data_IF_015354022328
#
_entry.id   IF_015354022328
#
_cell.length_a   1.000
_cell.length_b   1.000
_cell.length_c   1.000
_cell.angle_alpha   90.00
_cell.angle_beta   90.00
_cell.angle_gamma   90.00
#
_symmetry.space_group_name_H-M   'P 1'
#
loop_
_entity.id
_entity.type
_entity.pdbx_description
1 polymer ?
#
# COMPACT_ATOMS: atom_id res chain seq x y z
N UNK A 1 -19.73 -9.73 36.40
CA UNK A 1 -18.09 -9.37 35.89
C UNK A 1 -17.56 -9.57 34.49
N UNK A 2 -17.50 -8.84 33.51
CA UNK A 2 -16.84 -7.51 34.11
C UNK A 2 -18.27 -5.96 33.15
N UNK A 3 -18.16 -4.56 33.37
CA UNK A 3 -19.32 -3.77 32.66
C UNK A 3 -19.10 -3.32 31.91
N UNK A 4 -19.73 -3.08 30.93
CA UNK A 4 -19.50 -2.07 29.68
C UNK A 4 -19.68 -0.93 30.37
N UNK A 5 -18.68 0.31 30.68
CA UNK A 5 -18.85 1.37 31.27
C UNK A 5 -19.04 2.55 29.70
N UNK A 6 -20.40 3.61 29.80
CA UNK A 6 -20.74 4.34 29.00
C UNK A 6 -19.77 5.78 29.99
N UNK A 7 -18.66 6.40 28.75
CA UNK A 7 -18.53 7.47 29.23
C UNK A 7 -19.10 7.80 28.08
N UNK A 8 -19.97 9.06 28.46
CA UNK A 8 -21.06 10.33 27.52
C UNK A 8 -20.29 11.62 27.95
N UNK A 9 -20.57 12.10 26.79
CA UNK A 9 -20.80 13.87 26.60
C UNK A 9 -19.36 14.52 27.02
N UNK A 10 -18.44 15.48 26.16
CA UNK A 10 -18.74 17.07 25.74
C UNK A 10 -18.82 17.40 25.20
N UNK A 11 -20.00 18.21 24.69
CA UNK A 11 -19.74 19.18 23.72
C UNK A 11 -19.39 20.19 23.63
N UNK A 12 -18.72 20.84 23.18
CA UNK A 12 -18.80 22.43 22.71
C UNK A 12 -19.66 23.01 21.90
N UNK A 13 -20.43 23.67 22.18
CA UNK A 13 -21.46 25.21 21.54
C UNK A 13 -20.08 25.99 20.98
N UNK A 14 -20.28 25.72 19.39
CA UNK A 14 -19.11 26.45 18.85
C UNK A 14 -20.14 27.37 17.91
N UNK A 15 -20.47 28.66 18.49
CA UNK A 15 -21.67 29.50 17.65
C UNK A 15 -20.30 29.71 16.17
N UNK A 16 -20.47 29.12 15.11
CA UNK A 16 -19.94 29.65 13.41
C UNK A 16 -20.76 30.03 12.95
N UNK A 17 -21.28 31.65 13.30
CA UNK A 17 -21.88 32.30 12.59
C UNK A 17 -21.08 32.57 11.48
N UNK A 18 -20.43 32.43 10.39
CA UNK A 18 -20.25 32.99 8.82
C UNK A 18 -21.08 32.23 8.18
N UNK A 19 -21.96 32.95 7.05
CA UNK A 19 -22.14 33.00 5.82
C UNK A 19 -21.10 33.25 4.98
N UNK A 20 -20.68 32.32 4.18
CA UNK A 20 -20.36 31.99 2.72
C UNK A 20 -20.69 31.88 1.99
N UNK A 21 -20.87 32.81 1.37
CA UNK A 21 -21.87 32.11 -0.35
C UNK A 21 -20.69 32.59 -1.23
N UNK A 22 -19.94 31.64 -1.39
CA UNK A 22 -18.68 31.77 -2.22
C UNK A 22 -18.55 30.40 -2.81
N UNK A 23 -19.29 29.76 -3.76
CA UNK A 23 -18.95 29.47 -5.08
C UNK A 23 -17.21 28.53 -5.14
N UNK A 24 -17.63 27.41 -4.81
CA UNK A 24 -16.03 26.55 -5.19
C UNK A 24 -16.76 25.12 -6.10
N UNK A 25 -16.36 25.06 -7.18
CA UNK A 25 -16.93 23.92 -7.79
C UNK A 25 -15.78 22.83 -6.73
N UNK A 26 -16.39 21.84 -5.95
CA UNK A 26 -15.29 20.62 -4.91
C UNK A 26 -15.45 19.89 -6.83
N UNK A 27 -13.98 20.17 -7.43
CA UNK A 27 -13.37 19.60 -8.35
C UNK A 27 -12.93 17.95 -7.83
N UNK A 28 -13.59 17.18 -7.98
CA UNK A 28 -13.32 16.08 -7.43
C UNK A 28 -12.32 14.85 -8.81
N UNK A 29 -11.32 15.95 -8.78
CA UNK A 29 -10.46 15.15 -10.09
C UNK A 29 -10.10 13.70 -9.21
N UNK A 30 -10.22 12.38 -10.52
CA UNK A 30 -10.15 11.58 -9.61
C UNK A 30 -7.94 10.95 -9.10
N UNK A 31 -8.19 11.64 -8.02
CA UNK A 31 -6.35 10.84 -7.55
C UNK A 31 -6.03 9.24 -7.22
N UNK A 32 -7.00 8.70 -8.03
CA UNK A 32 -6.45 6.98 -8.15
C UNK A 32 -6.16 6.63 -9.36
N UNK A 33 -6.06 7.99 -10.40
CA UNK A 33 -5.48 7.25 -11.69
C UNK A 33 -4.19 7.48 -11.98
N UNK A 34 -3.74 8.08 -11.21
CA UNK A 34 -2.21 8.75 -11.44
C UNK A 34 -1.15 7.92 -11.02
N UNK A 35 -1.75 7.40 -9.52
CA UNK A 35 -1.03 6.37 -8.92
C UNK A 35 -0.37 4.87 -9.76
N UNK A 36 -1.69 4.58 -10.21
CA UNK A 36 -1.13 3.20 -11.22
C UNK A 36 -0.08 3.01 -11.97
N UNK A 37 0.43 4.51 -12.75
CA UNK A 37 1.07 4.30 -13.72
C UNK A 37 2.61 4.88 -13.04
N UNK A 38 2.37 5.68 -12.07
CA UNK A 38 4.07 5.59 -11.25
C UNK A 38 4.59 4.57 -10.66
N UNK A 39 3.32 3.74 -9.87
CA UNK A 39 3.96 2.42 -8.96
C UNK A 39 4.52 1.28 -10.22
N UNK A 40 3.64 1.02 -11.32
CA UNK A 40 4.32 0.44 -12.60
C UNK A 40 5.52 0.77 -13.14
N UNK A 41 5.76 2.65 -13.52
CA UNK A 41 7.07 2.86 -13.81
C UNK A 41 8.10 2.58 -12.45
N UNK A 42 7.65 2.83 -11.33
CA UNK A 42 8.48 2.46 -10.39
C UNK A 42 9.53 0.86 -10.23
N UNK A 43 8.72 -0.23 -10.64
CA UNK A 43 8.66 -1.17 -10.72
C UNK A 43 9.34 -1.82 -11.65
N UNK A 44 9.70 -0.83 -12.78
CA UNK A 44 10.14 -1.14 -14.26
C UNK A 44 11.96 -0.72 -13.88
N UNK A 45 12.07 -0.35 -12.94
CA UNK A 45 13.61 0.10 -12.53
C UNK A 45 14.28 -1.13 -11.97
N UNK A 46 13.29 -2.26 -11.02
CA UNK A 46 13.82 -3.36 -10.69
C UNK A 46 13.58 -4.70 -11.65
N UNK A 47 14.72 -4.63 -12.45
CA UNK A 47 15.04 -5.83 -13.07
C UNK A 47 15.04 -6.90 -12.55
N UNK A 48 14.78 -8.20 -12.67
CA UNK A 48 14.96 -9.70 -11.97
C UNK A 48 16.02 -9.54 -11.51
N UNK A 49 17.13 -9.06 -12.40
CA UNK A 49 18.77 -8.88 -12.46
C UNK A 49 19.48 -7.24 -11.60
N UNK A 50 18.58 -6.65 -10.87
CA UNK A 50 19.32 -5.05 -10.65
C UNK A 50 18.26 -5.04 -9.48
N UNK A 51 17.11 -6.06 -9.06
CA UNK A 51 16.22 -5.32 -7.84
C UNK A 51 17.09 -6.36 -6.57
N UNK A 52 16.91 -5.29 -5.45
CA UNK A 52 17.38 -5.38 -4.37
C UNK A 52 17.00 -6.46 -3.65
N UNK A 53 17.38 -7.92 -2.93
CA UNK A 53 17.05 -8.42 -2.00
C UNK A 53 16.74 -8.01 -1.13
N UNK A 54 15.37 -8.47 -0.36
CA UNK A 54 14.66 -7.48 1.04
C UNK A 54 14.18 -8.78 1.62
N UNK A 55 14.77 -8.26 3.17
CA UNK A 55 14.60 -9.13 4.31
C UNK A 55 14.16 -8.45 5.36
N UNK A 56 13.75 -9.19 6.75
CA UNK A 56 13.38 -8.63 7.84
C UNK A 56 14.44 -7.58 8.36
N UNK A 57 14.83 -6.23 8.82
CA UNK A 57 15.78 -5.34 8.56
C UNK A 57 16.23 -4.33 7.80
N UNK A 58 15.26 -5.01 6.45
CA UNK A 58 15.96 -3.97 5.08
C UNK A 58 15.27 -3.04 5.53
N UNK A 59 15.92 -1.33 4.72
CA UNK A 59 15.01 -0.31 4.81
C UNK A 59 15.40 0.52 3.51
N UNK A 60 14.43 1.12 3.27
CA UNK A 60 14.59 2.39 2.00
C UNK A 60 13.39 2.72 1.21
N UNK A 61 13.44 3.02 0.07
CA UNK A 61 12.77 3.42 -1.17
C UNK A 61 12.13 1.91 -1.34
N UNK A 62 13.28 1.19 -1.80
CA UNK A 62 12.64 -0.02 -2.01
C UNK A 62 11.73 -1.21 -1.49
N UNK A 63 11.56 -1.08 0.16
CA UNK A 63 10.64 -1.56 0.97
C UNK A 63 9.66 -0.75 0.68
N UNK A 64 9.32 0.74 0.57
CA UNK A 64 8.55 1.39 0.60
C UNK A 64 7.36 0.78 -0.80
N UNK A 65 8.65 0.82 -2.13
CA UNK A 65 7.51 0.63 -3.25
C UNK A 65 6.86 -1.22 -2.67
N UNK A 66 7.59 -2.45 -2.30
CA UNK A 66 7.01 -3.54 -1.66
C UNK A 66 5.90 -3.38 -0.59
N UNK A 67 5.90 -2.60 0.25
CA UNK A 67 4.78 -2.08 1.03
C UNK A 67 3.30 -1.86 0.10
N UNK A 68 3.50 -1.16 -0.70
CA UNK A 68 2.74 -0.45 -1.52
C UNK A 68 2.14 -1.05 -2.48
N UNK A 69 2.81 -1.41 -3.49
CA UNK A 69 2.23 -2.92 -3.92
C UNK A 69 1.28 -3.63 -3.24
N UNK A 70 1.77 -4.45 -2.49
CA UNK A 70 1.01 -5.24 -1.41
C UNK A 70 -0.23 -4.98 -0.88
N UNK A 71 -0.23 -3.81 -0.69
CA UNK A 71 -1.50 -2.66 0.07
C UNK A 71 -2.18 -2.37 -1.29
N UNK A 72 -1.67 -2.25 -2.16
CA UNK A 72 -2.53 -2.61 -3.08
C UNK A 72 -3.19 -3.53 -3.80
N UNK A 73 -2.59 -4.47 -3.84
CA UNK A 73 -3.15 -5.77 -4.12
C UNK A 73 -3.59 -6.83 -2.48
N UNK A 74 -4.13 -5.94 -1.50
CA UNK A 74 -4.53 -6.83 -0.74
C UNK A 74 -3.80 -7.58 0.42
N UNK A 75 -3.07 -7.74 0.16
CA UNK A 75 -1.82 -8.48 1.02
C UNK A 75 -1.39 -7.92 2.61
N UNK A 76 -1.51 -6.37 2.49
CA UNK A 76 -1.08 -5.51 3.85
C UNK A 76 -1.56 -4.41 3.70
N UNK A 77 -1.72 -4.07 5.42
CA UNK A 77 -2.49 -3.55 5.91
C UNK A 77 -1.82 -2.14 7.05
N UNK A 78 -0.46 -2.61 6.58
CA UNK A 78 0.13 -1.51 7.76
C UNK A 78 0.49 0.05 6.97
N UNK A 79 1.31 0.40 7.82
CA UNK A 79 2.15 1.61 6.83
C UNK A 79 2.92 1.56 6.03
N UNK A 80 3.20 2.19 5.16
CA UNK A 80 4.12 2.43 4.09
C UNK A 80 5.55 3.10 4.37
N UNK A 81 5.95 2.50 5.52
CA UNK A 81 7.47 3.48 6.21
C UNK A 81 8.51 3.13 5.56
N UNK A 82 8.68 2.15 4.98
CA UNK A 82 10.22 1.80 4.35
C UNK A 82 10.95 0.92 5.62
N UNK A 83 10.14 0.47 6.47
CA UNK A 83 10.81 -0.48 7.17
C UNK A 83 10.58 -2.44 7.07
N UNK A 84 11.54 -2.83 7.05
CA UNK A 84 10.90 -4.17 6.82
C UNK A 84 10.94 -4.91 8.27
N UNK A 85 9.89 -4.89 8.44
CA UNK A 85 9.28 -5.31 10.12
C UNK A 85 8.65 -6.98 9.70
N UNK A 86 8.17 -7.48 10.93
CA UNK A 86 7.07 -8.64 10.79
C UNK A 86 6.00 -8.93 10.27
N UNK A 87 5.24 -7.49 10.05
CA UNK A 87 4.13 -7.44 8.93
C UNK A 87 4.09 -7.83 7.53
N UNK A 88 5.27 -6.92 6.87
CA UNK A 88 6.10 -6.88 5.94
C UNK A 88 6.42 -8.18 5.37
N UNK A 89 7.42 -9.06 6.51
CA UNK A 89 7.35 -10.49 6.06
C UNK A 89 6.35 -11.42 5.28
N UNK A 90 5.18 -11.21 6.46
CA UNK A 90 4.15 -12.20 6.60
C UNK A 90 3.05 -11.67 5.32
N UNK A 91 3.13 -10.16 5.34
CA UNK A 91 2.57 -10.03 3.84
C UNK A 91 3.08 -10.52 2.47
N UNK A 92 4.34 -10.64 2.38
CA UNK A 92 5.37 -11.18 1.58
C UNK A 92 5.02 -12.82 1.44
N UNK A 93 5.34 -13.12 2.35
CA UNK A 93 4.78 -14.55 2.45
C UNK A 93 3.69 -15.32 1.67
N UNK A 94 2.03 -14.43 2.38
CA UNK A 94 1.01 -14.68 1.78
C UNK A 94 0.87 -14.48 0.13
N UNK A 95 1.57 -13.46 0.05
CA UNK A 95 1.61 -13.26 -1.62
C UNK A 95 2.37 -13.87 -2.09
N UNK A 96 3.73 -14.43 -1.94
CA UNK A 96 4.26 -15.95 -2.83
C UNK A 96 3.55 -16.72 -2.44
N UNK A 97 3.00 -17.19 -1.54
CA UNK A 97 2.33 -18.87 -1.66
C UNK A 97 0.99 -17.99 -2.30
N UNK A 98 0.52 -17.11 -2.38
CA UNK A 98 -0.82 -17.03 -3.51
C UNK A 98 -0.31 -17.03 -4.97
N UNK A 99 0.94 -16.80 -5.41
CA UNK A 99 1.79 -17.04 -6.34
C UNK A 99 2.64 -18.04 -6.94
N UNK A 100 2.19 -18.96 -5.56
CA UNK A 100 3.15 -20.47 -5.76
C UNK A 100 4.60 -20.16 -6.00
N UNK A 101 4.95 -19.45 -5.27
CA UNK A 101 6.01 -18.97 -4.60
C UNK A 101 6.43 -19.84 -3.33
N UNK A 102 8.43 -20.11 -2.75
CA UNK A 102 8.11 -20.20 -1.32
C UNK A 102 7.83 -19.23 -0.78
N UNK A 103 6.96 -19.43 0.31
CA UNK A 103 6.67 -18.19 1.01
C UNK A 103 7.32 -18.56 2.29
N UNK A 104 8.84 -17.57 1.75
CA UNK A 104 9.74 -17.29 2.65
C UNK A 104 9.56 -15.82 3.23
N UNK A 105 9.00 -15.40 2.88
CA UNK A 105 8.89 -13.68 3.61
C UNK A 105 9.58 -12.62 2.93
N UNK A 106 10.32 -13.15 1.92
CA UNK A 106 11.79 -11.91 1.74
C UNK A 106 11.48 -11.81 0.05
N UNK A 107 12.09 -10.87 -0.42
CA UNK A 107 12.24 -10.63 -1.71
C UNK A 107 13.10 -10.57 -2.77
N UNK A 108 12.92 -11.94 -3.22
CA UNK A 108 13.97 -11.89 -4.72
C UNK A 108 13.41 -11.82 -5.72
N UNK A 109 14.44 -11.99 -6.78
CA UNK A 109 13.98 -11.66 -8.25
C UNK A 109 12.74 -12.21 -8.12
N UNK A 110 11.84 -13.55 -8.38
CA UNK A 110 11.07 -14.13 -8.68
C UNK A 110 9.60 -13.51 -7.91
N UNK A 111 10.19 -13.14 -6.58
CA UNK A 111 8.75 -11.88 -6.04
C UNK A 111 8.80 -10.67 -6.68
N UNK A 112 9.73 -10.03 -7.16
CA UNK A 112 10.09 -9.05 -8.12
C UNK A 112 8.98 -8.90 -9.16
N UNK A 113 9.66 -9.55 -9.67
CA UNK A 113 8.53 -10.45 -11.07
C UNK A 113 6.97 -10.85 -10.79
N UNK A 114 6.74 -11.55 -10.04
CA UNK A 114 5.74 -11.48 -9.23
C UNK A 114 4.41 -10.05 -9.14
N UNK A 115 5.25 -9.48 -8.32
CA UNK A 115 4.98 -8.21 -7.94
C UNK A 115 4.56 -7.08 -9.32
N UNK A 116 5.48 -7.09 -9.84
CA UNK A 116 5.45 -6.47 -11.32
C UNK A 116 4.48 -6.96 -12.32
N UNK A 117 4.06 -8.31 -12.38
CA UNK A 117 3.18 -8.64 -13.13
C UNK A 117 1.93 -8.39 -12.13
N UNK A 118 1.73 -8.41 -11.93
CA UNK A 118 0.41 -7.96 -10.51
C UNK A 118 0.11 -6.92 -10.39
N UNK A 119 0.86 -5.63 -10.36
CA UNK A 119 0.66 -4.45 -10.32
C UNK A 119 0.45 -3.87 -11.96
N UNK A 120 1.01 -4.40 -12.81
CA UNK A 120 1.02 -4.44 -14.39
C UNK A 120 -0.97 -3.88 -14.95
N UNK A 121 -1.10 -2.73 -15.21
CA UNK A 121 -2.49 -3.01 -16.07
C UNK A 121 -2.78 -4.00 -16.81
N UNK A 122 -3.82 -4.28 -16.67
CA UNK A 122 -4.29 -6.14 -17.65
C UNK A 122 -4.45 -5.40 -18.83
N UNK A 123 -3.23 -5.44 -20.01
CA UNK A 123 -3.99 -5.10 -21.27
C UNK A 123 -4.63 -5.81 -21.47
N UNK A 124 -5.71 -5.83 -21.61
CA UNK A 124 -6.88 -6.15 -22.62
C UNK A 124 -7.00 -6.12 -24.02
N UNK A 125 -6.68 -7.27 -23.82
CA UNK A 125 -6.31 -7.89 -25.78
C UNK A 125 -7.59 -8.26 -25.88
N UNK A 126 -7.75 -7.35 -27.09
CA UNK A 126 -9.15 -7.16 -27.90
C UNK A 126 -9.08 -8.79 -28.89
#
# INVERSE_FOLDING_TARGET
MNTRLMRSIILPLGLISTLFLGMLPFSFAPAKAQTNNALAARFSKYSPTKAPFLAPGSRGQAVRDVQAALQRLGFYNGAVDGIYGSRTATAVATFQRSHRIVGDGRVGALTWQALRSSIAPRRRSF
#
